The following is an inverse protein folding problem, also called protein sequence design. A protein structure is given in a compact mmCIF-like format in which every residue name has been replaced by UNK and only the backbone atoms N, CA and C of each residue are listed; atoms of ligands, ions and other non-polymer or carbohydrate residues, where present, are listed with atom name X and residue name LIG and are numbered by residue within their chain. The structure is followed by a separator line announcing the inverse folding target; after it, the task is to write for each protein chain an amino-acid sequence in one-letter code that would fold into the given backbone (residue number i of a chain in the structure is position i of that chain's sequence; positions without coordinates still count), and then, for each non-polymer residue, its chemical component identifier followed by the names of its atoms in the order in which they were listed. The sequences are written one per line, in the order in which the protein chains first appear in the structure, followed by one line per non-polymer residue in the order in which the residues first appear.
data_IF_097903215785
#
_entry.id   IF_097903215785
#
_cell.length_a   1.000
_cell.length_b   1.000
_cell.length_c   1.000
_cell.angle_alpha   90.00
_cell.angle_beta   90.00
_cell.angle_gamma   90.00
#
_symmetry.space_group_name_H-M   'P 1'
#
loop_
_entity.id
_entity.type
_entity.pdbx_description
1 polymer ?
#
# COMPACT_ATOMS: atom_id res chain seq x y z
N UNK A 1 34.81 2.48 -21.11
CA UNK A 1 34.66 2.99 -19.85
C UNK A 1 33.09 3.76 -19.68
N UNK A 2 32.74 3.32 -18.47
CA UNK A 2 31.16 3.50 -18.57
C UNK A 2 31.35 4.96 -17.31
N UNK A 3 30.31 5.84 -17.84
CA UNK A 3 30.12 7.48 -17.23
C UNK A 3 29.66 6.94 -15.82
N UNK A 4 30.52 7.46 -14.78
CA UNK A 4 29.60 6.94 -13.46
C UNK A 4 28.24 7.82 -13.65
N UNK A 5 27.02 6.74 -13.06
CA UNK A 5 26.07 7.86 -13.05
C UNK A 5 25.56 8.55 -12.68
N UNK A 6 25.38 9.70 -12.54
CA UNK A 6 25.08 10.50 -11.41
C UNK A 6 24.14 9.95 -10.34
N UNK A 7 24.28 10.00 -9.23
CA UNK A 7 23.08 9.34 -7.98
C UNK A 7 22.28 9.87 -8.24
N UNK A 8 21.87 11.67 -8.67
CA UNK A 8 20.17 11.68 -8.74
C UNK A 8 19.43 11.54 -10.00
N UNK A 9 20.40 11.14 -11.07
CA UNK A 9 19.65 10.47 -12.33
C UNK A 9 19.06 9.10 -11.98
N UNK A 10 19.56 8.56 -10.88
CA UNK A 10 18.60 7.45 -10.30
C UNK A 10 17.47 7.78 -9.62
N UNK A 11 17.82 8.46 -8.58
CA UNK A 11 17.17 8.41 -7.12
C UNK A 11 15.69 8.89 -7.96
N UNK A 12 15.79 9.98 -8.85
CA UNK A 12 14.25 11.06 -8.99
C UNK A 12 13.62 9.61 -9.69
N UNK A 13 14.11 9.19 -10.63
CA UNK A 13 13.34 8.30 -11.42
C UNK A 13 12.26 7.52 -10.53
N UNK A 14 13.01 6.74 -8.83
CA UNK A 14 12.56 5.81 -8.28
C UNK A 14 11.31 6.94 -7.51
N UNK A 15 11.80 7.89 -7.10
CA UNK A 15 10.91 8.97 -6.45
C UNK A 15 9.59 9.15 -7.04
N UNK A 16 9.63 9.39 -7.98
CA UNK A 16 8.34 9.38 -8.83
C UNK A 16 7.78 8.37 -9.33
N UNK A 17 8.74 7.16 -9.39
CA UNK A 17 7.90 6.01 -9.87
C UNK A 17 7.09 5.56 -8.54
N UNK A 18 7.59 5.31 -7.06
CA UNK A 18 6.77 5.56 -6.03
C UNK A 18 5.55 6.78 -5.56
N UNK A 19 5.80 7.86 -6.58
CA UNK A 19 4.86 8.67 -6.40
C UNK A 19 3.58 8.48 -7.31
N UNK A 20 3.84 7.82 -8.47
CA UNK A 20 2.81 7.39 -9.00
C UNK A 20 2.07 5.90 -8.83
N UNK A 21 3.00 5.09 -8.45
CA UNK A 21 2.80 3.61 -8.29
C UNK A 21 1.99 3.52 -7.39
N UNK A 22 2.29 4.50 -6.03
CA UNK A 22 0.90 4.45 -5.07
C UNK A 22 -0.16 4.76 -5.07
N UNK A 23 -0.73 5.72 -6.14
CA UNK A 23 -1.88 5.91 -6.16
C UNK A 23 -2.51 5.07 -7.16
N UNK A 24 -1.57 4.30 -7.99
CA UNK A 24 -2.61 3.10 -8.81
C UNK A 24 -2.89 2.03 -8.08
N UNK A 25 -1.90 1.63 -7.19
CA UNK A 25 -2.34 0.29 -6.38
C UNK A 25 -3.30 0.66 -5.09
N UNK A 26 -3.38 1.96 -4.60
CA UNK A 26 -4.23 2.34 -4.12
C UNK A 26 -5.76 2.32 -4.84
N UNK A 27 -6.21 2.66 -6.09
CA UNK A 27 -7.84 3.20 -6.43
C UNK A 27 -7.19 2.53 -7.71
N UNK A 28 -6.71 2.76 -8.78
CA UNK A 28 -6.55 1.55 -9.83
C UNK A 28 -6.47 0.40 -10.26
N UNK A 29 -6.02 -0.08 -9.23
CA UNK A 29 -5.71 -1.71 -9.21
C UNK A 29 -6.84 -2.47 -9.11
N UNK A 30 -7.99 -1.87 -8.37
CA UNK A 30 -9.15 -2.54 -8.45
C UNK A 30 -10.12 -2.20 -9.41
N UNK A 31 -9.90 -0.94 -9.49
CA UNK A 31 -11.10 0.20 -10.29
C UNK A 31 -12.24 -0.06 -10.47
N UNK A 32 -12.98 0.02 -8.77
CA UNK A 32 -14.12 0.07 -8.07
C UNK A 32 -15.02 1.93 -7.80
N UNK A 33 -14.06 2.75 -8.68
CA UNK A 33 -14.64 3.70 -8.39
C UNK A 33 -15.52 4.01 -10.23
N UNK A 34 -16.27 5.01 -10.45
CA UNK A 34 -16.95 5.63 -11.61
C UNK A 34 -15.89 6.15 -12.72
N UNK A 35 -14.68 6.46 -12.36
CA UNK A 35 -13.40 7.10 -13.17
C UNK A 35 -13.15 5.62 -13.94
N UNK A 36 -13.32 4.60 -13.68
CA UNK A 36 -12.47 3.31 -13.97
C UNK A 36 -12.98 3.42 -15.86
N UNK A 37 -11.99 2.98 -16.23
CA UNK A 37 -12.27 3.30 -17.85
C UNK A 37 -11.96 4.03 -18.23
N UNK A 38 -12.23 5.41 -17.91
CA UNK A 38 -12.09 6.83 -18.31
C UNK A 38 -10.36 7.39 -18.39
N UNK A 39 -8.96 6.68 -19.17
CA UNK A 39 -8.00 7.48 -19.27
C UNK A 39 -8.19 8.88 -19.19
N UNK A 40 -8.64 10.12 -19.37
CA UNK A 40 -8.53 11.37 -19.12
C UNK A 40 -8.69 11.46 -17.46
N UNK A 41 -9.82 11.17 -16.84
CA UNK A 41 -10.68 11.53 -15.20
C UNK A 41 -9.43 10.38 -14.71
N UNK A 42 -8.86 9.31 -15.17
CA UNK A 42 -7.64 8.89 -14.63
C UNK A 42 -6.19 9.30 -14.40
N UNK A 43 -6.42 10.07 -15.51
CA UNK A 43 -4.84 11.04 -15.47
C UNK A 43 -5.36 12.41 -14.49
N UNK A 44 -6.53 13.30 -15.03
CA UNK A 44 -6.70 14.09 -13.91
C UNK A 44 -6.96 13.54 -12.37
N UNK A 45 -7.17 12.46 -12.11
CA UNK A 45 -7.32 12.20 -10.71
C UNK A 45 -5.64 11.95 -9.92
N UNK A 46 -5.04 11.65 -11.12
CA UNK A 46 -3.58 11.74 -10.40
C UNK A 46 -3.02 12.83 -9.90
N UNK A 47 -3.57 14.30 -10.50
CA UNK A 47 -3.43 15.40 -9.67
C UNK A 47 -3.62 15.58 -8.09
N UNK A 48 -4.52 14.56 -7.34
CA UNK A 48 -4.67 14.80 -6.44
C UNK A 48 -4.69 13.21 -5.28
N UNK A 49 -4.29 12.24 -5.78
CA UNK A 49 -3.95 11.10 -5.53
C UNK A 49 -2.66 10.72 -5.48
N UNK A 50 -2.04 11.23 -6.64
CA UNK A 50 -0.46 11.30 -6.37
C UNK A 50 -0.21 12.07 -5.58
N UNK A 51 -0.59 12.91 -4.74
CA UNK A 51 0.16 13.65 -3.71
C UNK A 51 -0.27 12.91 -2.05
N UNK A 52 -1.63 12.57 -2.45
CA UNK A 52 -2.78 11.83 -1.24
C UNK A 52 -2.23 10.44 -1.07
N UNK A 53 -1.31 9.81 -1.84
CA UNK A 53 -0.96 8.50 -1.71
C UNK A 53 0.57 8.12 -1.90
N UNK A 54 1.09 8.36 -2.87
CA UNK A 54 2.38 9.05 -2.72
C UNK A 54 3.61 9.55 -2.39
N UNK A 55 3.00 10.73 -1.81
CA UNK A 55 3.18 11.40 -0.79
C UNK A 55 4.01 11.14 0.33
N UNK A 56 2.28 10.21 0.89
CA UNK A 56 2.82 9.26 2.22
C UNK A 56 3.62 8.07 1.65
N UNK A 57 3.78 7.30 0.81
CA UNK A 57 4.47 6.41 0.07
C UNK A 57 6.29 6.92 0.20
N UNK A 58 6.63 7.70 -0.42
CA UNK A 58 7.62 8.56 -0.04
C UNK A 58 8.35 9.16 1.43
N UNK A 59 7.34 9.75 2.29
CA UNK A 59 7.47 10.12 3.73
C UNK A 59 7.91 8.79 4.38
N UNK A 60 7.28 8.07 4.54
CA UNK A 60 7.07 6.74 4.88
C UNK A 60 8.77 5.61 4.87
N UNK A 61 8.98 6.05 3.59
CA UNK A 61 10.15 5.57 2.90
C UNK A 61 11.56 6.16 3.38
N UNK A 62 11.08 7.68 3.26
CA UNK A 62 12.10 8.35 3.39
C UNK A 62 12.92 8.69 4.75
N UNK A 63 11.21 8.84 6.11
CA UNK A 63 12.23 8.68 7.33
C UNK A 63 12.45 7.14 7.50
N UNK A 64 12.08 6.07 7.00
CA UNK A 64 12.88 4.70 7.14
C UNK A 64 14.12 4.89 7.14
N UNK A 65 14.43 5.57 6.19
CA UNK A 65 15.97 5.38 5.64
C UNK A 65 16.95 6.12 6.05
N UNK A 66 16.31 7.46 6.56
CA UNK A 66 16.75 8.59 7.74
C UNK A 66 16.81 7.83 8.89
N UNK A 67 16.24 7.29 9.40
CA UNK A 67 16.00 6.64 11.28
C UNK A 67 16.66 5.13 11.04
N UNK A 68 16.83 4.74 10.16
CA UNK A 68 17.34 3.32 10.07
C UNK A 68 16.37 2.24 10.40
N UNK A 69 15.66 2.42 10.09
CA UNK A 69 14.05 1.83 10.41
C UNK A 69 14.03 0.81 9.29
N UNK A 70 13.47 -0.64 10.07
CA UNK A 70 13.28 -1.79 8.95
C UNK A 70 11.62 -2.01 8.72
N UNK A 71 11.94 -3.02 7.79
CA UNK A 71 10.31 -3.40 7.24
C UNK A 71 9.30 -3.57 8.49
N UNK A 72 9.48 -3.89 9.71
CA UNK A 72 8.33 -3.86 10.58
C UNK A 72 8.21 -2.48 10.94
N UNK A 73 8.99 -1.60 11.16
CA UNK A 73 8.34 -0.32 11.60
C UNK A 73 8.06 0.54 9.79
N UNK A 74 8.55 0.59 8.84
CA UNK A 74 8.02 0.66 7.77
C UNK A 74 6.37 0.23 7.42
N UNK A 75 6.01 -0.71 7.90
CA UNK A 75 4.63 -1.33 8.07
C UNK A 75 3.62 -0.74 9.05
N UNK A 76 4.38 -0.09 10.33
CA UNK A 76 4.09 -0.27 11.16
C UNK A 76 3.61 1.82 11.14
N UNK A 77 4.59 2.87 10.19
CA UNK A 77 4.71 3.45 9.86
C UNK A 77 3.05 3.76 8.62
N UNK A 78 3.37 2.96 7.67
CA UNK A 78 2.08 2.51 7.03
C UNK A 78 0.74 2.08 7.14
N UNK A 79 0.88 1.75 8.06
CA UNK A 79 -0.51 1.76 9.38
C UNK A 79 -0.58 2.67 9.99
N UNK A 80 0.08 3.67 10.44
CA UNK A 80 0.00 4.95 10.71
C UNK A 80 -0.82 5.99 9.61
N UNK A 81 -0.01 6.08 9.13
CA UNK A 81 -0.45 6.63 7.84
C UNK A 81 -2.50 6.20 7.59
N UNK A 82 -2.40 4.91 7.16
CA UNK A 82 -3.55 4.30 6.82
C UNK A 82 -4.49 4.77 8.19
N UNK A 83 -4.58 4.80 9.61
CA UNK A 83 -5.16 4.98 10.23
C UNK A 83 -5.71 6.66 9.97
N UNK A 84 -4.49 7.74 9.92
CA UNK A 84 -4.67 9.02 9.19
C UNK A 84 -6.01 9.24 7.89
N UNK A 85 -5.63 7.85 6.91
CA UNK A 85 -6.15 8.30 6.31
C UNK A 85 -7.53 7.81 6.08
N UNK A 86 -7.85 6.72 6.30
CA UNK A 86 -9.52 6.54 6.72
C UNK A 86 -9.76 6.90 8.07
N UNK A 87 -9.22 7.39 9.01
CA UNK A 87 -9.77 8.25 10.51
C UNK A 87 -9.59 9.34 10.55
N UNK A 88 -9.14 10.22 9.57
CA UNK A 88 -8.63 11.45 9.79
C UNK A 88 -9.12 12.28 8.69
N UNK A 89 -8.52 11.71 6.78
CA UNK A 89 -8.27 12.50 6.22
C UNK A 89 -10.12 12.47 5.36
N UNK A 90 -10.30 11.13 5.43
CA UNK A 90 -11.66 11.14 4.93
C UNK A 90 -12.98 10.52 5.49
N UNK A 91 -12.28 10.36 6.95
CA UNK A 91 -13.02 9.49 8.14
C UNK A 91 -14.16 8.63 7.67
N UNK A 92 -13.65 7.44 6.65
CA UNK A 92 -14.54 6.13 5.90
C UNK A 92 -14.49 5.57 7.29
N UNK A 93 -13.54 5.57 8.19
CA UNK A 93 -13.56 4.06 9.65
C UNK A 93 -14.82 4.46 10.34
N UNK A 94 -15.13 5.58 10.55
CA UNK A 94 -16.15 6.67 10.96
C UNK A 94 -17.65 6.91 10.72
N UNK A 95 -17.58 6.68 9.62
CA UNK A 95 -18.98 6.79 8.75
C UNK A 95 -20.47 6.30 8.75
N UNK A 96 -21.29 6.65 9.17
CA UNK A 96 -22.65 6.10 9.26
C UNK A 96 -23.47 5.03 7.74
N UNK A 97 -22.83 5.92 6.76
CA UNK A 97 -23.63 5.98 5.01
C UNK A 97 -22.33 6.51 4.10
N UNK A 98 -21.03 6.22 4.05
CA UNK A 98 -20.41 6.63 3.43
C UNK A 98 -20.07 6.41 1.95
N UNK A 99 -20.24 7.63 1.12
CA UNK A 99 -20.70 7.55 -0.37
C UNK A 99 -21.67 7.42 -0.66
N UNK A 100 -22.92 7.15 -0.40
CA UNK A 100 -24.17 6.70 -0.10
C UNK A 100 -23.70 5.10 -1.03
N UNK A 101 -22.69 4.17 -0.54
CA UNK A 101 -22.63 3.04 -0.94
C UNK A 101 -23.99 1.66 -0.25
N UNK A 102 -25.02 1.33 -1.23
CA UNK A 102 -25.73 0.49 -1.15
C UNK A 102 -25.45 -0.51 0.07
N UNK A 103 -24.57 -1.27 -0.18
CA UNK A 103 -24.26 -2.50 0.87
C UNK A 103 -23.42 -1.76 1.61
N UNK A 104 -23.30 -0.73 2.57
CA UNK A 104 -22.58 0.28 3.37
C UNK A 104 -23.04 -0.76 4.62
N UNK A 105 -24.13 -0.85 5.17
CA UNK A 105 -24.58 -1.30 6.32
C UNK A 105 -24.12 -3.08 6.77
N UNK A 106 -24.33 -3.64 5.68
CA UNK A 106 -23.90 -5.09 5.39
C UNK A 106 -22.53 -5.42 5.69
N UNK A 107 -21.51 -4.12 5.39
CA UNK A 107 -20.12 -4.18 5.67
C UNK A 107 -20.65 -3.83 7.23
N UNK A 108 -20.66 -2.56 7.71
CA UNK A 108 -20.87 -1.81 8.98
C UNK A 108 -20.91 -2.50 9.85
N UNK A 109 -22.40 -2.97 10.04
CA UNK A 109 -22.90 -3.60 11.42
C UNK A 109 -23.01 -4.70 11.46
N UNK A 110 -22.49 -5.90 10.98
CA UNK A 110 -22.25 -7.02 11.71
C UNK A 110 -20.72 -6.90 12.57
N UNK A 111 -19.96 -5.91 12.98
CA UNK A 111 -18.96 -5.67 13.36
C UNK A 111 -18.97 -4.26 14.16
N UNK A 112 -20.34 -3.41 13.83
CA UNK A 112 -19.83 -2.12 14.59
C UNK A 112 -19.99 -2.83 15.84
N UNK A 113 -18.77 -1.75 16.81
CA UNK A 113 -18.81 -1.97 18.55
C UNK A 113 -19.45 -0.06 18.43
N UNK A 114 -20.73 -0.35 19.23
CA UNK A 114 -21.09 0.98 19.47
C UNK A 114 -20.48 2.17 20.15
N UNK A 115 -19.88 1.37 21.38
CA UNK A 115 -18.64 2.77 22.31
C UNK A 115 -17.40 3.12 21.10
N UNK A 116 -17.48 2.63 19.84
CA UNK A 116 -16.33 2.99 19.40
C UNK A 116 -16.95 4.46 18.16
N UNK A 117 -17.93 3.49 18.03
CA UNK A 117 -18.87 4.64 17.09
C UNK A 117 -18.03 3.89 14.96
N UNK A 118 -17.73 2.69 15.42
CA UNK A 118 -17.45 2.07 13.92
C UNK A 118 -17.36 0.38 13.62
N UNK A 119 -17.62 0.10 12.53
CA UNK A 119 -17.46 -1.37 12.32
C UNK A 119 -15.73 -1.75 12.20
N UNK A 120 -15.86 -3.23 12.70
CA UNK A 120 -14.01 -3.43 13.04
C UNK A 120 -13.66 -3.93 11.76
N UNK A 121 -14.69 -4.63 10.86
CA UNK A 121 -14.54 -5.04 9.66
C UNK A 121 -14.06 -3.58 8.71
N UNK A 122 -15.21 -2.91 8.53
CA UNK A 122 -14.61 -2.04 7.53
C UNK A 122 -12.97 -1.31 7.57
N UNK A 123 -13.33 -0.55 9.29
CA UNK A 123 -11.77 -0.37 9.30
C UNK A 123 -10.41 -0.96 9.40
N UNK A 124 -10.53 -2.42 9.34
CA UNK A 124 -9.56 -3.76 9.11
C UNK A 124 -9.43 -3.18 8.01
N UNK A 125 -10.39 -3.33 6.69
CA UNK A 125 -10.12 -3.07 4.88
C UNK A 125 -9.36 -1.97 4.74
N UNK A 126 -9.76 -0.61 5.46
CA UNK A 126 -9.26 0.45 4.74
C UNK A 126 -7.66 0.58 5.17
N UNK A 127 -7.72 0.28 7.12
CA UNK A 127 -6.31 0.59 7.42
C UNK A 127 -5.25 -0.45 6.63
N UNK A 128 -5.83 -1.76 6.75
CA UNK A 128 -5.22 -2.97 5.68
C UNK A 128 -4.31 -2.42 4.53
N UNK A 129 -5.63 -1.99 3.78
CA UNK A 129 -5.58 -1.67 2.20
C UNK A 129 -4.63 -0.55 2.25
N UNK A 130 -4.94 0.58 2.79
CA UNK A 130 -3.68 1.35 2.74
C UNK A 130 -1.76 0.96 3.56
N UNK A 131 -2.05 0.22 4.23
CA UNK A 131 -1.06 -0.03 5.00
C UNK A 131 0.02 -1.09 3.62
N UNK A 132 -0.60 -1.68 3.10
CA UNK A 132 -0.55 -3.01 2.33
C UNK A 132 -0.19 -2.91 0.96
N UNK A 133 -1.49 -2.40 0.03
CA UNK A 133 -1.99 -2.09 -1.31
C UNK A 133 -0.87 -0.31 -1.53
N UNK A 134 -1.99 0.47 -0.74
CA UNK A 134 -1.20 1.78 -1.06
C UNK A 134 0.14 1.99 -0.73
N UNK A 135 0.90 1.68 0.41
CA UNK A 135 2.10 1.91 0.64
C UNK A 135 2.81 0.95 0.65
N UNK A 136 2.94 -0.60 1.51
CA UNK A 136 3.88 -1.62 1.76
C UNK A 136 4.30 -1.91 0.47
N UNK A 137 3.66 -2.16 -0.56
CA UNK A 137 3.70 -3.03 -2.08
C UNK A 137 4.59 -1.90 -3.09
N UNK A 138 3.69 -0.83 -3.37
CA UNK A 138 4.91 0.24 -3.91
C UNK A 138 5.94 0.63 -3.19
N UNK A 139 6.37 0.82 -2.37
CA UNK A 139 8.02 0.64 -1.95
C UNK A 139 8.89 -0.37 -1.92
N UNK A 140 8.11 -1.80 -2.26
CA UNK A 140 8.46 -3.10 -2.05
C UNK A 140 9.18 -2.88 -3.29
N UNK A 141 8.44 -2.95 -4.18
CA UNK A 141 8.36 -3.31 -5.39
C UNK A 141 9.51 -2.06 -5.95
N UNK A 142 9.41 -0.75 -6.05
CA UNK A 142 10.26 0.26 -6.48
C UNK A 142 11.39 0.03 -5.87
N UNK A 143 11.61 -0.10 -4.55
CA UNK A 143 13.02 -0.80 -3.65
C UNK A 143 13.80 -1.16 -4.36
N UNK A 144 12.88 -2.39 -4.83
CA UNK A 144 13.51 -3.94 -5.35
C UNK A 144 13.83 -3.70 -7.03
N UNK A 145 13.78 -2.63 -7.64
CA UNK A 145 14.02 -2.09 -8.69
C UNK A 145 15.84 -1.99 -8.89
N UNK A 146 16.01 -0.98 -7.53
CA UNK A 146 17.51 -0.61 -7.50
C UNK A 146 18.16 -1.27 -5.94
N UNK A 147 18.46 -1.92 -5.91
CA UNK A 147 19.10 -2.62 -4.98
C UNK A 147 20.11 -1.49 -3.68
N UNK A 148 20.97 -1.29 -5.04
CA UNK A 148 21.94 -0.55 -4.41
C UNK A 148 21.86 1.03 -4.00
N UNK A 149 20.40 1.57 -4.37
CA UNK A 149 19.86 2.97 -4.05
C UNK A 149 18.83 2.79 -2.69
N UNK A 150 18.16 1.51 -2.50
CA UNK A 150 16.83 1.26 -1.94
C UNK A 150 17.13 1.86 -0.66
N UNK A 151 18.54 1.87 0.26
CA UNK A 151 19.06 1.75 1.68
C UNK A 151 19.59 3.03 2.07
N UNK A 152 19.31 3.94 0.57
CA UNK A 152 19.91 5.61 1.07
C UNK A 152 18.66 6.53 0.54
N UNK A 153 18.36 7.63 1.33
CA UNK A 153 17.96 8.72 0.89
C UNK A 153 17.60 9.12 -0.59
N UNK A 154 16.54 8.80 -0.95
CA UNK A 154 16.36 9.45 -2.73
C UNK A 154 15.97 11.30 -2.38
N UNK A 155 15.20 11.59 -1.48
CA UNK A 155 15.29 13.05 -1.70
C UNK A 155 16.16 14.01 -0.54
N UNK A 156 16.15 14.78 -0.85
CA UNK A 156 16.81 15.70 0.03
C UNK A 156 15.60 16.64 1.15
N UNK A 157 15.98 17.29 1.67
CA UNK A 157 14.84 18.31 2.88
C UNK A 157 14.40 19.00 1.85
N UNK A 158 14.47 19.58 1.02
CA UNK A 158 13.50 20.89 0.01
C UNK A 158 12.40 19.81 -1.04
N UNK A 159 13.37 18.57 -1.27
CA UNK A 159 11.88 17.51 -2.06
C UNK A 159 10.98 16.89 -0.79
N UNK A 160 11.29 17.12 0.47
CA UNK A 160 10.61 16.34 1.29
C UNK A 160 9.38 17.27 1.98
N UNK A 161 10.03 18.67 1.89
CA UNK A 161 9.07 19.73 2.15
C UNK A 161 8.18 19.86 1.14
N UNK A 162 8.43 19.51 0.01
CA UNK A 162 7.60 19.66 -1.45
C UNK A 162 6.55 18.75 -1.10
N UNK A 163 6.58 17.24 -0.91
CA UNK A 163 6.14 16.11 -0.91
C UNK A 163 5.37 15.88 0.11
N UNK A 164 5.54 16.86 1.43
CA UNK A 164 4.85 16.84 2.78
C UNK A 164 3.80 18.01 2.57
N UNK A 165 4.35 19.00 2.05
CA UNK A 165 2.53 20.43 1.84
C UNK A 165 2.01 19.96 0.64
N UNK A 166 1.95 19.41 -0.54
CA UNK A 166 1.33 18.37 -1.52
C UNK A 166 0.62 17.51 -0.64
N UNK A 167 1.29 16.73 0.24
CA UNK A 167 0.54 15.77 0.44
C UNK A 167 -0.56 16.07 1.94
N UNK A 168 -0.34 17.28 2.29
CA UNK A 168 -1.32 18.01 3.25
C UNK A 168 -2.08 18.61 2.53
N UNK A 169 -2.53 19.46 1.52
CA UNK A 169 -2.77 20.14 0.69
C UNK A 169 -3.71 19.23 0.42
N UNK A 170 -3.23 18.03 -0.59
CA UNK A 170 -4.77 16.83 -0.99
C UNK A 170 -5.63 16.45 0.08
N UNK A 171 -4.21 16.04 1.26
CA UNK A 171 -5.42 15.83 2.62
C UNK A 171 -6.51 16.39 2.64
N UNK A 172 -5.94 18.03 3.22
CA UNK A 172 -7.26 19.02 3.20
C UNK A 172 -7.86 18.84 2.52
N UNK A 173 -8.31 19.24 1.12
CA UNK A 173 -8.90 18.88 -0.04
C UNK A 173 -9.94 17.69 0.20
N UNK A 174 -9.76 16.96 0.63
CA UNK A 174 -10.17 15.57 0.59
C UNK A 174 -11.47 16.06 2.07
N UNK A 175 -10.51 16.25 2.66
CA UNK A 175 -11.14 16.29 4.17
C UNK A 175 -12.27 17.15 3.96
N UNK A 176 -11.86 18.28 3.28
CA UNK A 176 -12.84 19.33 2.78
C UNK A 176 -13.98 19.08 1.53
N UNK A 177 -13.95 18.16 0.79
CA UNK A 177 -14.28 17.51 0.17
C UNK A 177 -15.78 16.80 1.07
N UNK A 178 -15.30 15.56 1.80
CA UNK A 178 -15.94 15.10 2.59
C UNK A 178 -17.06 15.61 3.96
N UNK A 179 -16.48 16.76 4.50
CA UNK A 179 -16.97 17.81 5.47
C UNK A 179 -17.97 18.38 4.27
N UNK A 180 -18.20 18.58 3.12
CA UNK A 180 -19.08 19.50 2.73
C UNK A 180 -20.01 18.35 1.72
N UNK A 181 -20.01 17.12 1.42
CA UNK A 181 -20.30 16.11 1.09
C UNK A 181 -21.04 15.08 1.87
N UNK A 182 -20.48 15.10 2.97
CA UNK A 182 -21.36 13.61 3.52
C UNK A 182 -21.77 14.54 4.81
N UNK A 183 -23.07 13.72 5.23
CA UNK A 183 -23.87 14.09 6.48
C UNK A 183 -23.47 13.64 7.85
N UNK A 184 -22.27 12.55 7.78
CA UNK A 184 -21.67 12.30 9.42
C UNK A 184 -20.12 12.29 9.64
N UNK A 185 -20.47 12.44 10.41
CA UNK A 185 -19.01 13.50 10.38
C UNK A 185 -17.93 12.68 11.54
N UNK A 186 -16.58 12.16 11.80
CA UNK A 186 -15.96 11.86 13.25
C UNK A 186 -16.03 12.77 13.90
N UNK A 187 -16.66 12.18 15.35
CA UNK A 187 -16.45 13.44 16.48
C UNK A 187 -14.56 13.44 17.30
N UNK A 188 -14.84 14.18 17.78
CA UNK A 188 -13.93 14.88 18.13
C UNK A 188 -13.06 13.69 19.23
N UNK A 189 -13.48 13.26 19.31
CA UNK A 189 -13.12 11.61 20.19
C UNK A 189 -12.64 11.20 19.29
N UNK A 190 -13.22 10.56 18.11
CA UNK A 190 -13.25 9.46 17.19
C UNK A 190 -11.63 10.01 16.65
N UNK A 191 -10.99 11.15 16.17
CA UNK A 191 -10.54 11.97 15.75
C UNK A 191 -9.22 12.01 16.56
N UNK A 192 -9.54 12.18 17.49
CA UNK A 192 -8.45 12.29 18.59
C UNK A 192 -7.69 10.84 19.04
N UNK A 193 -8.72 9.74 18.59
CA UNK A 193 -8.15 8.27 19.20
C UNK A 193 -7.57 7.91 18.07
N UNK A 194 -8.03 8.26 16.57
CA UNK A 194 -7.30 7.99 15.35
C UNK A 194 -5.48 8.59 15.27
N UNK A 195 -5.88 9.59 16.02
CA UNK A 195 -4.58 10.50 15.77
C UNK A 195 -3.71 9.92 16.89
N UNK A 196 -3.76 9.33 18.15
CA UNK A 196 -3.28 8.48 19.09
C UNK A 196 -2.57 7.67 18.86
N UNK A 197 -3.77 6.43 17.94
CA UNK A 197 -2.93 5.27 17.41
C UNK A 197 -2.18 5.65 16.81
N UNK A 198 -2.33 6.52 15.28
CA UNK A 198 -1.18 6.95 14.48
C UNK A 198 0.61 6.91 15.25
N UNK A 199 0.30 7.88 16.21
CA UNK A 199 0.93 8.47 16.91
C UNK A 199 1.75 7.59 17.61
N UNK A 200 0.94 6.35 18.25
CA UNK A 200 1.62 5.39 18.85
C UNK A 200 2.18 4.26 18.06
N UNK A 201 1.81 3.90 16.73
CA UNK A 201 2.42 3.26 15.93
C UNK A 201 3.29 4.02 14.85
N UNK A 202 3.37 5.46 14.84
CA UNK A 202 4.76 5.76 14.96
C UNK A 202 6.14 5.87 15.35
N UNK A 203 5.79 5.98 16.88
CA UNK A 203 6.27 5.89 17.96
C UNK A 203 7.23 4.61 18.11
N UNK A 204 6.46 3.20 18.16
CA UNK A 204 6.47 1.91 17.87
C UNK A 204 7.57 1.42 16.43
N UNK A 205 7.31 2.09 15.70
CA UNK A 205 8.20 2.21 14.44
C UNK A 205 9.41 2.36 14.54
N UNK A 206 9.75 3.65 15.23
CA UNK A 206 11.11 4.02 15.55
C UNK A 206 11.65 3.29 16.90
N UNK A 207 11.19 2.70 17.82
CA UNK A 207 11.42 2.49 19.00
C UNK A 207 11.69 0.86 18.65
N UNK A 208 10.85 0.09 18.05
CA UNK A 208 11.05 -1.54 17.73
C UNK A 208 11.34 -1.78 16.52
N UNK A 209 11.27 -0.98 15.38
CA UNK A 209 11.66 -0.89 14.01
C UNK A 209 12.98 -1.04 13.51
N UNK A 210 13.66 -0.50 14.59
CA UNK A 210 15.42 -0.74 14.03
C UNK A 210 15.75 -1.68 14.65
N UNK A 211 15.23 -2.39 15.65
CA UNK A 211 16.10 -3.92 15.58
C UNK A 211 16.09 -4.60 14.87
N UNK A 212 17.43 -5.26 14.67
CA UNK A 212 17.99 -6.50 13.79
C UNK A 212 17.69 -7.90 14.03
N UNK A 213 17.06 -8.30 13.11
CA UNK A 213 16.94 -9.93 13.65
C UNK A 213 17.87 -10.32 13.33
N UNK A 214 18.53 -11.67 14.05
CA UNK A 214 19.98 -12.32 13.98
C UNK A 214 19.71 -12.92 12.31
N UNK A 215 20.63 -13.14 11.52
CA UNK A 215 20.37 -13.56 10.05
C UNK A 215 20.52 -14.86 10.26
N UNK A 216 19.61 -15.79 9.20
CA UNK A 216 19.34 -17.21 9.34
C UNK A 216 20.44 -17.65 8.18
N UNK A 217 20.70 -18.98 8.16
CA UNK A 217 21.22 -19.53 6.71
C UNK A 217 19.79 -20.62 6.25
N UNK A 218 18.64 -20.33 6.78
CA UNK A 218 17.69 -21.05 6.53
C UNK A 218 17.12 -21.74 5.49
N UNK A 219 17.14 -22.34 4.71
CA UNK A 219 16.66 -22.37 3.07
C UNK A 219 15.69 -20.85 2.63
N UNK A 220 15.77 -20.80 1.68
CA UNK A 220 14.47 -20.12 1.19
C UNK A 220 13.83 -20.46 -0.13
N UNK A 221 12.39 -21.05 -0.14
CA UNK A 221 11.65 -21.65 -1.25
C UNK A 221 12.31 -20.51 -2.71
N UNK A 222 12.13 -21.18 -3.34
CA UNK A 222 11.98 -20.76 -5.19
C UNK A 222 10.57 -19.14 -5.08
N UNK A 223 11.11 -18.62 -5.69
CA UNK A 223 10.44 -16.99 -5.50
C UNK A 223 9.11 -17.41 -6.12
N UNK A 224 8.39 -18.10 -7.14
CA UNK A 224 7.26 -18.74 -7.66
C UNK A 224 6.42 -19.46 -6.43
N UNK A 225 7.20 -20.14 -5.66
CA UNK A 225 6.64 -20.54 -4.20
C UNK A 225 6.35 -19.61 -2.92
N UNK A 226 6.70 -18.19 -3.04
CA UNK A 226 6.19 -16.98 -2.09
C UNK A 226 5.58 -16.31 -2.84
N UNK A 227 5.59 -16.37 -3.88
CA UNK A 227 4.37 -15.03 -4.76
C UNK A 227 3.10 -16.12 -5.17
N UNK A 228 2.79 -17.41 -5.32
CA UNK A 228 1.87 -18.07 -5.36
C UNK A 228 1.19 -17.88 -3.87
N UNK A 229 1.61 -18.24 -2.76
CA UNK A 229 0.77 -18.08 -1.40
C UNK A 229 0.34 -16.30 -1.47
N UNK A 230 1.41 -15.00 -1.79
CA UNK A 230 0.89 -13.92 -1.57
C UNK A 230 -0.32 -13.62 -2.17
N UNK A 231 -0.54 -14.31 -4.01
CA UNK A 231 -1.36 -13.95 -4.28
C UNK A 231 -2.91 -14.80 -3.81
N UNK A 232 -2.55 -16.19 -2.90
CA UNK A 232 -3.76 -16.22 -2.25
C UNK A 232 -3.89 -15.95 -1.30
N UNK A 233 -3.28 -15.25 -0.44
CA UNK A 233 -3.62 -14.73 0.94
C UNK A 233 -4.25 -13.44 0.55
N UNK A 234 -3.70 -12.66 -0.71
CA UNK A 234 -4.41 -11.11 -0.66
C UNK A 234 -6.03 -11.47 -1.25
N UNK A 235 -5.88 -12.67 -2.42
CA UNK A 235 -7.24 -13.33 -2.84
C UNK A 235 -7.96 -13.60 -1.36
N UNK A 236 -7.74 -14.76 -0.37
CA UNK A 236 -8.68 -14.32 0.31
C UNK A 236 -8.63 -13.50 1.71
N UNK A 237 -8.13 -12.50 2.01
CA UNK A 237 -8.28 -11.30 2.35
C UNK A 237 -9.29 -10.30 1.94
N UNK A 238 -9.63 -10.56 0.73
CA UNK A 238 -10.30 -9.40 -0.21
C UNK A 238 -11.95 -10.72 -0.13
N UNK A 239 -11.55 -11.62 0.07
CA UNK A 239 -13.35 -12.18 -0.58
C UNK A 239 -13.55 -12.78 1.19
N UNK A 240 -13.00 -12.81 2.09
CA UNK A 240 -13.70 -12.94 3.27
C UNK A 240 -14.62 -11.88 3.83
N UNK A 241 -15.86 -12.42 4.50
CA UNK A 241 -16.96 -12.04 4.45
C UNK A 241 -16.69 -10.71 5.64
N UNK A 242 -17.94 -9.85 5.74
CA UNK A 242 -17.94 -8.75 6.62
C UNK A 242 -18.08 -9.01 8.07
N UNK A 243 -17.74 -10.04 8.92
CA UNK A 243 -18.26 -10.92 10.27
C UNK A 243 -17.78 -10.65 10.62
N UNK A 244 -17.44 -11.00 12.14
CA UNK A 244 -16.13 -11.27 13.81
C UNK A 244 -15.64 -12.41 12.58
N UNK A 245 -16.07 -13.68 12.17
CA UNK A 245 -15.09 -14.73 11.65
C UNK A 245 -14.58 -14.35 10.46
N UNK A 246 -15.09 -13.27 9.65
CA UNK A 246 -14.05 -12.71 8.51
C UNK A 246 -13.12 -11.99 9.16
N UNK A 247 -13.23 -11.01 9.82
CA UNK A 247 -12.08 -10.41 10.38
C UNK A 247 -10.95 -11.53 11.19
N UNK A 248 -11.47 -12.40 12.22
CA UNK A 248 -10.51 -12.94 12.77
C UNK A 248 -9.73 -13.52 11.84
N UNK A 249 -10.43 -14.22 10.52
CA UNK A 249 -9.60 -15.13 9.37
C UNK A 249 -8.92 -13.87 8.53
N UNK A 250 -8.91 -12.70 8.54
CA UNK A 250 -8.50 -11.91 7.77
C UNK A 250 -7.32 -11.27 9.00
N UNK A 251 -7.34 -10.87 10.35
CA UNK A 251 -6.03 -11.10 10.92
C UNK A 251 -5.13 -12.09 11.14
N UNK A 252 -5.94 -13.65 10.88
CA UNK A 252 -4.85 -14.97 11.05
C UNK A 252 -4.15 -14.96 9.90
N UNK A 253 -4.53 -14.77 8.43
CA UNK A 253 -3.55 -14.69 7.16
C UNK A 253 -2.36 -13.42 6.72
N UNK A 254 -3.15 -12.46 7.98
CA UNK A 254 -2.07 -10.66 7.62
C UNK A 254 -0.86 -11.52 8.44
N UNK A 255 -1.76 -12.02 9.86
CA UNK A 255 -0.46 -12.45 10.89
C UNK A 255 0.84 -13.47 10.32
N UNK A 256 0.15 -15.05 9.67
CA UNK A 256 0.43 -15.64 9.12
C UNK A 256 1.50 -15.52 8.26
N UNK A 257 0.80 -14.43 7.16
CA UNK A 257 1.83 -13.79 6.53
C UNK A 257 3.09 -13.14 6.72
N UNK A 258 2.56 -12.40 7.78
CA UNK A 258 3.86 -10.88 8.24
C UNK A 258 4.76 -12.20 9.17
N UNK A 259 4.45 -13.18 9.55
CA UNK A 259 5.40 -14.18 10.56
C UNK A 259 6.24 -15.05 9.68
N UNK A 260 5.49 -15.52 8.35
CA UNK A 260 5.77 -16.02 7.19
C UNK A 260 6.99 -15.66 6.45
N UNK A 261 6.80 -14.25 5.90
CA UNK A 261 7.68 -13.57 5.53
C UNK A 261 8.56 -12.55 6.22
N UNK A 262 8.39 -12.66 7.31
CA UNK A 262 9.55 -12.10 8.68
C UNK A 262 10.37 -13.67 8.58
N UNK A 263 9.56 -14.33 8.76
CA UNK A 263 10.95 -15.88 9.17
C UNK A 263 11.89 -16.19 7.81
N UNK A 264 11.27 -15.90 6.53
CA UNK A 264 11.98 -16.35 5.53
C UNK A 264 12.51 -14.88 4.93
N UNK A 265 12.58 -13.88 5.37
CA UNK A 265 13.85 -12.65 5.06
C UNK A 265 14.87 -12.85 5.96
N UNK A 266 14.88 -13.70 7.20
CA UNK A 266 15.85 -13.27 8.24
C UNK A 266 17.17 -14.12 7.37
N UNK A 267 16.76 -15.15 6.15
CA UNK A 267 17.82 -15.82 5.67
C UNK A 267 18.22 -14.70 4.74
N UNK A 268 19.85 -14.63 4.80
CA UNK A 268 20.80 -14.23 3.98
C UNK A 268 20.70 -14.59 2.45
N UNK A 269 20.06 -15.68 2.19
CA UNK A 269 19.23 -16.50 0.63
C UNK A 269 18.06 -15.64 0.43
N UNK A 270 17.63 -14.81 1.40
CA UNK A 270 16.43 -14.18 0.85
C UNK A 270 17.13 -12.67 -0.03
N UNK A 271 16.63 -12.29 -1.00
CA UNK A 271 16.65 -11.31 -1.91
C UNK A 271 15.69 -10.64 -2.62
N UNK A 272 15.84 -9.81 -3.28
CA UNK A 272 14.54 -9.04 -4.26
C UNK A 272 14.24 -9.59 -4.95
N UNK A 273 14.81 -10.68 -5.98
CA UNK A 273 13.82 -11.84 -6.50
C UNK A 273 12.08 -12.21 -5.86
N UNK A 274 12.65 -12.58 -4.35
CA UNK A 274 11.44 -13.23 -3.38
C UNK A 274 10.38 -11.57 -2.82
N UNK A 275 10.87 -10.64 -2.76
CA UNK A 275 10.15 -9.57 -2.12
C UNK A 275 9.57 -9.40 -3.71
N UNK A 276 10.21 -8.77 -5.25
CA UNK A 276 8.89 -9.10 -6.36
C UNK A 276 8.14 -10.02 -6.42
N UNK A 277 8.30 -11.40 -6.37
CA UNK A 277 7.70 -12.50 -6.66
C UNK A 277 6.49 -11.70 -5.11
N UNK A 278 6.74 -11.92 -3.99
CA UNK A 278 5.93 -11.61 -2.72
C UNK A 278 4.78 -10.58 -3.36
N UNK A 279 5.11 -8.74 -4.06
CA UNK A 279 4.71 -8.49 -4.38
C UNK A 279 3.91 -8.26 -5.33
N UNK A 280 4.22 -9.04 -6.59
CA UNK A 280 3.95 -9.46 -7.80
C UNK A 280 2.58 -9.94 -7.40
N UNK A 281 2.81 -11.12 -6.62
CA UNK A 281 1.76 -12.22 -6.51
C UNK A 281 0.29 -11.39 -5.50
N UNK A 282 0.36 -10.55 -4.85
CA UNK A 282 -0.41 -9.56 -3.96
C UNK A 282 -1.49 -8.80 -4.75
N UNK A 283 -0.55 -7.85 -6.28
CA UNK A 283 -0.84 -7.04 -7.06
C UNK A 283 -1.29 -7.87 -8.15
N UNK A 284 -1.01 -8.81 -8.40
CA UNK A 284 -1.68 -10.09 -9.10
C UNK A 284 -3.39 -10.22 -8.70
N UNK A 285 -3.73 -10.34 -7.62
CA UNK A 285 -4.58 -10.73 -6.75
C UNK A 285 -5.57 -9.19 -7.10
N UNK A 286 -4.76 -8.09 -6.61
CA UNK A 286 -6.16 -6.98 -6.96
C UNK A 286 -6.34 -6.48 -8.10
N UNK A 287 -5.58 -6.82 -9.41
CA UNK A 287 -6.09 -6.94 -10.66
C UNK A 287 -6.87 -7.90 -10.61
N UNK A 288 -6.85 -9.16 -9.96
CA UNK A 288 -8.30 -9.83 -10.59
C UNK A 288 -9.76 -9.69 -9.87
N UNK A 289 -9.77 -9.24 -8.75
CA UNK A 289 -10.57 -8.77 -7.86
C UNK A 289 -11.41 -7.35 -8.88
N UNK A 290 -10.49 -6.96 -9.83
CA UNK A 290 -11.13 -5.92 -9.95
C UNK A 290 -12.13 -6.14 -11.39
N UNK A 291 -11.89 -7.39 -12.12
CA UNK A 291 -12.94 -7.94 -13.00
C UNK A 291 -13.94 -8.12 -12.20
N UNK A 292 -14.00 -8.61 -11.23
CA UNK A 292 -15.27 -8.66 -10.23
C UNK A 292 -16.12 -7.58 -9.60
N UNK A 293 -15.38 -6.88 -8.97
CA UNK A 293 -15.66 -5.26 -8.57
C UNK A 293 -16.71 -4.75 -9.26
N UNK A 294 -18.25 -4.06 -8.89
CA UNK A 294 -18.99 -3.39 -8.98
C UNK A 294 -18.13 -2.00 -9.02
N UNK A 295 -18.36 -0.89 -10.27
CA UNK A 295 -17.52 0.36 -9.85
C UNK A 295 -19.02 0.83 -9.48
N UNK A 296 -18.48 2.08 -8.52
CA UNK A 296 -19.49 2.91 -8.63
C UNK A 296 -19.84 3.35 -9.25
N UNK A 297 -21.31 3.90 -9.77
CA UNK A 297 -21.73 4.88 -10.89
C UNK A 297 -22.21 3.79 -12.06
N UNK A 298 -22.28 4.72 -13.25
CA UNK A 298 -22.64 3.84 -14.17
C UNK A 298 -21.36 4.17 -14.75
N UNK A 299 -20.74 2.56 -15.33
CA UNK A 299 -19.21 2.22 -15.88
C UNK A 299 -19.69 1.43 -16.54
N UNK A 300 -19.74 1.55 -18.28
CA UNK A 300 -19.93 1.16 -19.24
C UNK A 300 -19.04 0.22 -19.31
N UNK A 301 -19.24 -1.80 -19.42
CA UNK A 301 -18.58 -2.91 -18.85
C UNK A 301 -17.59 -3.02 -19.32
N UNK A 302 -17.68 -2.76 -21.20
CA UNK A 302 -16.49 -2.50 -22.38
C UNK A 302 -15.37 -1.46 -21.38
N UNK A 303 -15.58 -0.52 -20.60
CA UNK A 303 -14.60 0.32 -20.40
C UNK A 303 -14.02 -0.49 -19.11
N UNK A 304 -14.78 -0.74 -18.05
CA UNK A 304 -14.13 -1.64 -16.90
C UNK A 304 -13.33 -2.66 -17.04
N UNK A 305 -13.43 -3.34 -18.37
CA UNK A 305 -13.24 -4.83 -18.50
C UNK A 305 -11.43 -4.49 -19.50
N UNK A 306 -11.65 -3.26 -20.39
CA UNK A 306 -10.67 -2.93 -20.80
C UNK A 306 -9.86 -2.38 -19.74
N UNK A 307 -10.19 -1.61 -19.19
CA UNK A 307 -8.90 -1.32 -17.67
C UNK A 307 -8.62 -2.22 -17.15
N UNK A 308 -9.19 -3.13 -16.38
CA UNK A 308 -8.61 -4.23 -15.66
C UNK A 308 -8.20 -5.13 -16.70
N UNK A 309 -8.30 -4.70 -17.62
CA UNK A 309 -6.99 -5.76 -18.13
C UNK A 309 -5.60 -5.43 -18.52
N UNK A 310 -5.44 -3.82 -18.94
CA UNK A 310 -4.67 -3.02 -18.75
C UNK A 310 -3.50 -2.92 -17.89
N UNK A 311 -4.64 -2.70 -16.70
CA UNK A 311 -4.04 -3.23 -15.60
C UNK A 311 -3.18 -4.72 -14.67
N UNK A 312 -3.90 -5.18 -15.39
CA UNK A 312 -3.49 -6.91 -15.07
C UNK A 312 -2.35 -6.69 -15.65
N UNK A 313 -2.24 -6.93 -17.22
CA UNK A 313 -0.92 -6.55 -17.65
C UNK A 313 0.55 -5.96 -17.04
N UNK A 314 0.23 -4.53 -17.01
CA UNK A 314 0.80 -3.58 -16.54
C UNK A 314 1.34 -3.96 -15.23
N UNK A 315 0.72 -5.00 -14.02
CA UNK A 315 1.06 -5.37 -13.26
C UNK A 315 1.94 -6.64 -13.58
N UNK A 316 2.03 -7.43 -14.11
CA UNK A 316 2.80 -8.91 -14.94
C UNK A 316 3.80 -7.85 -15.69
N UNK A 317 3.50 -7.10 -16.50
CA UNK A 317 4.82 -6.64 -17.34
C UNK A 317 6.01 -6.07 -16.27
N UNK A 318 5.28 -5.09 -15.39
CA UNK A 318 6.12 -4.75 -14.32
C UNK A 318 6.93 -5.79 -13.27
N UNK A 319 6.09 -6.51 -12.93
CA UNK A 319 6.31 -7.79 -12.03
C UNK A 319 7.45 -8.29 -12.93
N UNK A 320 7.49 -9.01 -14.19
CA UNK A 320 8.25 -9.54 -15.25
C UNK A 320 9.60 -8.95 -14.68
N UNK A 321 9.24 -7.66 -15.70
CA UNK A 321 10.72 -6.44 -15.58
C UNK A 321 11.62 -6.20 -14.34
N UNK A 322 10.66 -6.58 -13.15
CA UNK A 322 11.27 -6.48 -11.86
C UNK A 322 12.61 -7.48 -11.74
N UNK A 323 11.77 -8.94 -11.78
CA UNK A 323 11.98 -10.04 -11.50
C UNK A 323 13.41 -10.21 -12.21
N UNK A 324 13.57 -9.99 -13.72
CA UNK A 324 14.17 -9.62 -15.04
C UNK A 324 15.78 -9.19 -14.15
N UNK A 325 15.48 -7.79 -13.69
CA UNK A 325 16.38 -6.81 -12.97
C UNK A 325 17.32 -7.54 -12.10
N UNK A 326 16.52 -8.48 -11.08
CA UNK A 326 17.06 -8.72 -9.78
C UNK A 326 17.62 -10.20 -10.30
N UNK A 327 17.62 -11.11 -10.96
CA UNK A 327 18.27 -12.23 -11.68
C UNK A 327 19.74 -11.76 -11.94
N UNK A 328 19.68 -10.71 -12.94
CA UNK A 328 21.19 -10.19 -13.49
C UNK A 328 21.57 -9.41 -12.38
N UNK A 329 21.40 -9.02 -11.57
CA UNK A 329 22.12 -8.51 -10.40
C UNK A 329 22.87 -9.63 -9.35
N UNK A 330 22.27 -10.74 -9.54
CA UNK A 330 23.05 -11.94 -8.45
C UNK A 330 23.85 -12.58 -9.46
N UNK A 331 23.47 -12.89 -10.16
CA UNK A 331 24.98 -13.31 -11.65
C UNK A 331 25.73 -12.92 -11.73
N UNK A 332 26.08 -11.11 -12.08
CA UNK A 332 26.88 -10.41 -11.81
C UNK A 332 27.48 -10.20 -10.41
N UNK A 333 27.29 -10.11 -9.10
CA UNK A 333 28.03 -10.78 -7.85
C UNK A 333 28.37 -12.00 -7.17
N UNK A 334 27.94 -13.22 -8.63
CA UNK A 334 28.69 -14.51 -8.22
C UNK A 334 30.02 -14.67 -9.63
N UNK A 335 30.83 -13.52 -10.29
CA UNK A 335 31.41 -13.99 -11.24
C UNK A 335 32.65 -12.41 -10.77
N UNK A 336 32.56 -12.26 -9.64
CA UNK A 336 33.33 -11.24 -8.37
C UNK A 336 33.48 -11.52 -7.26
#
# INVERSE_FOLDING_TARGET
MTRPVDPRRVRLPLAVGLLLLAPLCAEYLVGYDSSTGDPLVLLGGLLILAPLYGGPALLIREAARRLGVRWPGILALATAFGVVQAGIVDQSMFSGSYRDIEYWDEMLLPTFVAPLGMGVYPALTFVAGHAIWSFGIPIALVESLRPASSRRPWLRVPGLVVVAVLYLAAAALVLADHLATESDHASAGQIAGAATVAALLTAGAVVLGRRRPSPTRARVPAPPVVGLPALVAALAVQFLPGTWTGVAATVAVLTASALGVGHLARSDRWAGRHVVALVTGALVAGALTGFLAEPLGDVAPAAKYAHNTVVLVGVLLLGGWAAARNRGATEAGART
#
